data_IF_380621937029
#
_entry.id   IF_380621937029
#
_cell.length_a   1.000
_cell.length_b   1.000
_cell.length_c   1.000
_cell.angle_alpha   90.00
_cell.angle_beta   90.00
_cell.angle_gamma   90.00
#
_symmetry.space_group_name_H-M   'P 1'
#
loop_
_entity.id
_entity.type
_entity.pdbx_description
1 polymer ?
#
# COMPACT_ATOMS: atom_id res chain seq x y z
N UNK A 1 2.90 37.63 6.04
CA UNK A 1 2.86 36.61 6.69
C UNK A 1 1.70 35.84 5.36
N UNK A 2 1.61 36.47 4.16
CA UNK A 2 1.02 35.55 3.07
C UNK A 2 1.89 34.48 2.57
N UNK A 3 3.23 34.46 2.09
CA UNK A 3 4.54 34.09 1.56
C UNK A 3 4.01 32.50 2.06
N UNK A 4 3.86 32.30 3.93
CA UNK A 4 4.47 30.73 3.91
C UNK A 4 3.09 30.18 3.85
N UNK A 5 1.90 30.79 3.05
CA UNK A 5 0.64 29.56 3.25
C UNK A 5 0.68 28.02 2.22
N UNK A 6 1.28 29.18 0.96
CA UNK A 6 1.04 28.61 -0.85
C UNK A 6 2.13 27.09 -0.56
N UNK A 7 3.45 27.27 -0.26
CA UNK A 7 3.90 26.10 0.67
C UNK A 7 3.43 24.95 1.23
N UNK A 8 2.95 25.54 2.29
CA UNK A 8 2.43 24.72 2.98
C UNK A 8 1.06 23.93 2.62
N UNK A 9 0.26 24.66 1.92
CA UNK A 9 -0.70 24.00 1.44
C UNK A 9 -0.54 23.16 0.15
N UNK A 10 0.69 23.31 -0.32
CA UNK A 10 1.40 22.05 -1.44
C UNK A 10 2.05 20.89 -0.95
N UNK A 11 2.75 20.96 0.80
CA UNK A 11 3.28 20.05 1.18
C UNK A 11 2.30 19.16 1.81
N UNK A 12 1.24 19.82 2.41
CA UNK A 12 0.10 19.27 2.97
C UNK A 12 -0.82 18.44 1.94
N UNK A 13 -0.95 18.28 0.40
CA UNK A 13 -1.43 17.91 -0.72
C UNK A 13 -0.73 16.82 -1.08
N UNK A 14 0.92 17.29 -1.21
CA UNK A 14 1.74 15.96 -1.52
C UNK A 14 1.74 14.85 -0.19
N UNK A 15 1.30 14.94 1.30
CA UNK A 15 1.53 14.15 1.97
C UNK A 15 0.22 13.42 1.94
N UNK A 16 -0.49 14.02 1.65
CA UNK A 16 -1.75 13.21 1.46
C UNK A 16 -2.22 12.29 0.00
N UNK A 17 -1.51 12.95 -0.90
CA UNK A 17 -1.05 11.78 -2.17
C UNK A 17 -0.39 10.92 -1.72
N UNK A 18 1.26 11.47 -1.37
CA UNK A 18 1.28 9.95 -1.09
C UNK A 18 0.76 8.69 0.09
N UNK A 19 0.15 9.24 1.03
CA UNK A 19 -0.43 8.53 2.03
C UNK A 19 -1.84 7.71 1.32
N UNK A 20 -2.26 7.98 0.13
CA UNK A 20 -2.93 6.85 -0.56
C UNK A 20 -2.66 6.59 -1.72
N UNK A 21 -1.59 6.99 -1.93
CA UNK A 21 -0.50 6.01 -2.60
C UNK A 21 -0.25 4.74 -1.85
N UNK A 22 0.41 4.96 -0.51
CA UNK A 22 1.00 4.19 0.17
C UNK A 22 -0.17 2.53 0.45
N UNK A 23 -1.58 3.49 1.03
CA UNK A 23 -2.65 2.54 0.96
C UNK A 23 -3.24 1.67 -0.24
N UNK A 24 -2.91 3.10 -1.49
CA UNK A 24 -3.36 2.30 -2.63
C UNK A 24 -2.46 1.00 -2.97
N UNK A 25 -1.10 0.94 -3.02
CA UNK A 25 -0.21 -0.20 -2.66
C UNK A 25 -0.75 -1.57 -2.26
N UNK A 26 -0.96 -1.01 -1.20
CA UNK A 26 -0.84 -2.18 0.05
C UNK A 26 -2.17 -2.94 -0.91
N UNK A 27 -3.58 -2.24 -0.93
CA UNK A 27 -4.42 -3.12 -1.69
C UNK A 27 -4.22 -4.00 -2.99
N UNK A 28 -3.50 -2.82 -3.60
CA UNK A 28 -3.14 -3.83 -5.00
C UNK A 28 -2.39 -5.18 -4.84
N UNK A 29 -1.39 -4.76 -3.88
CA UNK A 29 -0.47 -6.25 -3.98
C UNK A 29 -1.24 -7.03 -2.68
N UNK A 30 -1.94 -6.89 -2.26
CA UNK A 30 -3.03 -7.55 -1.78
C UNK A 30 -3.99 -8.62 -2.32
N UNK A 31 -4.50 -7.80 -3.34
CA UNK A 31 -5.22 -8.52 -4.37
C UNK A 31 -4.52 -9.42 -5.49
N UNK A 32 -3.06 -8.88 -5.83
CA UNK A 32 -2.29 -9.75 -6.67
C UNK A 32 -2.25 -11.24 -5.81
N UNK A 33 -2.37 -11.05 -4.60
CA UNK A 33 -1.39 -12.67 -3.77
C UNK A 33 -3.08 -13.72 -3.19
N UNK A 34 -4.09 -12.65 -3.61
CA UNK A 34 -5.20 -13.31 -3.54
C UNK A 34 -5.91 -13.81 -5.12
N UNK A 35 -4.93 -13.25 -6.48
CA UNK A 35 -5.11 -13.54 -7.24
C UNK A 35 -4.04 -14.92 -7.80
N UNK A 36 -3.12 -15.01 -6.62
CA UNK A 36 -2.18 -15.94 -6.78
C UNK A 36 -3.11 -16.90 -5.87
N UNK A 37 -4.19 -17.09 -5.27
CA UNK A 37 -5.16 -18.33 -4.82
C UNK A 37 -4.91 -18.35 -3.20
N UNK A 38 -4.77 -17.42 -2.46
CA UNK A 38 -4.84 -17.42 -1.01
C UNK A 38 -6.46 -16.69 -0.44
N UNK A 39 -6.58 -17.45 0.23
CA UNK A 39 -8.00 -17.51 0.53
C UNK A 39 -8.39 -16.11 1.55
N UNK A 40 -9.12 -15.55 0.75
CA UNK A 40 -10.05 -14.47 0.93
C UNK A 40 -10.11 -14.33 2.36
N UNK A 41 -10.44 -15.13 3.27
CA UNK A 41 -10.45 -14.99 4.80
C UNK A 41 -9.16 -14.70 5.74
N UNK A 42 -8.00 -14.72 5.01
CA UNK A 42 -6.64 -14.39 5.46
C UNK A 42 -5.72 -13.60 4.44
N UNK A 43 -7.08 -12.36 4.27
CA UNK A 43 -6.79 -10.94 3.31
C UNK A 43 -6.29 -9.86 5.21
N UNK A 44 -6.45 -9.63 6.23
CA UNK A 44 -6.50 -8.51 6.99
C UNK A 44 -4.50 -8.89 7.21
N UNK A 45 -4.48 -10.09 7.85
CA UNK A 45 -2.69 -9.63 8.25
C UNK A 45 -1.91 -9.24 7.07
N UNK A 46 -1.92 -9.62 5.38
CA UNK A 46 -1.47 -8.75 5.17
C UNK A 46 -1.81 -7.28 4.89
N UNK A 47 -2.67 -7.31 4.92
CA UNK A 47 -2.85 -5.12 5.53
C UNK A 47 -1.85 -4.77 6.26
N UNK A 48 -2.05 -5.39 7.71
CA UNK A 48 -1.29 -5.10 8.74
C UNK A 48 0.27 -5.16 8.51
N UNK A 49 0.97 -6.35 7.57
CA UNK A 49 1.86 -6.37 6.92
C UNK A 49 2.29 -5.22 6.33
N UNK A 50 1.71 -4.86 5.13
CA UNK A 50 1.80 -3.77 4.61
C UNK A 50 1.65 -2.46 5.27
N UNK A 51 0.87 -1.68 6.26
CA UNK A 51 0.68 -0.99 6.59
C UNK A 51 1.89 -0.56 8.10
N UNK A 52 2.26 -1.53 9.02
CA UNK A 52 3.15 -1.89 9.99
C UNK A 52 4.66 -2.15 8.78
N UNK A 53 5.02 -2.88 8.35
CA UNK A 53 6.42 -3.64 7.70
C UNK A 53 6.56 -2.78 6.84
N UNK A 54 5.80 -2.29 5.55
CA UNK A 54 5.92 -1.50 4.64
C UNK A 54 5.24 -1.81 3.15
N UNK A 55 4.72 -1.31 2.05
CA UNK A 55 4.51 -2.31 0.72
C UNK A 55 5.57 -3.07 -0.45
N UNK A 56 6.52 -2.98 0.17
CA UNK A 56 7.49 -3.31 -0.30
C UNK A 56 7.98 -4.64 0.14
N UNK A 57 7.59 -4.83 1.44
CA UNK A 57 7.36 -6.23 2.06
C UNK A 57 6.46 -7.29 1.66
N UNK A 58 4.64 -6.56 1.33
CA UNK A 58 4.14 -7.13 0.49
C UNK A 58 4.18 -7.66 -0.37
N UNK A 59 4.93 -6.79 -1.38
CA UNK A 59 5.68 -6.64 -2.92
C UNK A 59 6.40 -8.57 -3.19
N UNK A 60 7.62 -8.42 -2.17
CA UNK A 60 8.34 -9.64 -2.20
C UNK A 60 7.62 -10.68 -1.54
N UNK A 61 6.49 -10.55 -1.07
CA UNK A 61 5.40 -12.18 -0.15
C UNK A 61 4.62 -11.96 -1.63
N UNK A 62 4.29 -11.58 -2.37
CA UNK A 62 3.69 -11.44 -3.74
C UNK A 62 4.28 -11.99 -4.70
N UNK A 63 5.67 -11.59 -4.91
CA UNK A 63 6.67 -11.81 -5.68
C UNK A 63 7.23 -13.83 -5.08
N UNK A 64 7.06 -14.23 -4.17
CA UNK A 64 7.10 -14.99 -3.41
C UNK A 64 6.04 -16.43 -3.52
N UNK A 65 5.29 -15.96 -3.26
CA UNK A 65 3.54 -16.73 -3.83
C UNK A 65 3.83 -17.35 -5.34
N UNK A 66 3.86 -18.92 -5.56
CA UNK A 66 3.99 -19.01 -6.44
C UNK A 66 2.38 -18.71 -7.86
N UNK A 67 2.23 -18.19 -8.67
CA UNK A 67 1.20 -18.45 -9.27
C UNK A 67 0.77 -19.68 -9.22
N UNK A 68 -1.24 -20.04 -9.09
CA UNK A 68 -1.78 -20.94 -9.63
C UNK A 68 -1.70 -20.76 -11.10
N UNK A 69 -0.94 -22.10 -11.28
CA UNK A 69 -1.20 -22.96 -12.61
C UNK A 69 -2.20 -23.16 -13.08
#
# INVERSE_FOLDING_TARGET
MQSTVIPTVILIAFYAAVLAAYFGSIRYLVDIIQMKGYPVQKRWPFYFIGVFATPIILGLIACAIPDKS
#
